data_IF_511555903078
#
_entry.id   IF_511555903078
#
_cell.length_a   1.000
_cell.length_b   1.000
_cell.length_c   1.000
_cell.angle_alpha   90.00
_cell.angle_beta   90.00
_cell.angle_gamma   90.00
#
_symmetry.space_group_name_H-M   'P 1'
#
loop_
_entity.id
_entity.type
_entity.pdbx_description
1 polymer ?
#
# COMPACT_ATOMS: atom_id res chain seq x y z
N UNK A 1 3.62 7.76 6.55
CA UNK A 1 3.04 6.52 6.44
C UNK A 1 2.52 5.74 7.70
N UNK A 2 1.71 4.93 7.53
CA UNK A 2 1.61 4.27 8.44
C UNK A 2 2.26 3.55 9.37
N UNK A 3 1.98 3.33 10.17
CA UNK A 3 3.04 3.44 12.14
C UNK A 3 2.60 1.77 11.81
N UNK A 4 3.83 0.79 12.11
CA UNK A 4 4.18 -0.61 12.02
C UNK A 4 3.30 -1.29 13.65
N UNK A 5 3.24 -2.13 13.49
CA UNK A 5 2.64 -2.50 15.03
C UNK A 5 3.12 -3.98 15.08
N UNK A 6 2.53 -4.59 16.47
CA UNK A 6 3.35 -6.09 17.05
C UNK A 6 3.15 -6.89 15.69
N UNK A 7 1.95 -7.06 14.88
CA UNK A 7 1.63 -8.12 14.18
C UNK A 7 2.69 -7.97 12.84
N UNK A 8 3.09 -7.30 12.59
CA UNK A 8 4.03 -7.00 11.44
C UNK A 8 5.48 -7.61 11.52
N UNK A 9 5.34 -8.81 11.08
CA UNK A 9 6.43 -9.58 11.19
C UNK A 9 6.17 -10.63 9.70
N UNK A 10 7.65 -10.30 9.38
CA UNK A 10 8.40 -10.77 7.91
C UNK A 10 7.51 -12.64 7.87
N UNK A 11 7.35 -13.37 6.92
CA UNK A 11 7.26 -14.74 6.98
C UNK A 11 8.25 -15.93 7.78
N UNK A 12 9.24 -15.26 7.66
CA UNK A 12 9.93 -15.71 8.69
C UNK A 12 10.23 -15.67 10.24
N UNK A 13 9.04 -14.62 10.85
CA UNK A 13 8.61 -14.04 12.08
C UNK A 13 9.58 -13.27 12.64
N UNK A 14 10.38 -12.46 11.35
CA UNK A 14 11.49 -11.41 11.97
C UNK A 14 10.34 -10.37 12.49
N UNK A 15 10.26 -9.17 13.49
CA UNK A 15 9.93 -8.11 13.60
C UNK A 15 10.36 -6.72 12.66
N UNK A 16 9.15 -6.70 11.69
CA UNK A 16 9.80 -5.72 10.80
C UNK A 16 9.99 -3.97 11.39
N UNK A 17 9.35 -3.84 12.51
CA UNK A 17 9.61 -2.60 13.29
C UNK A 17 11.17 -2.68 13.52
N UNK A 18 11.65 -3.45 13.62
CA UNK A 18 13.51 -3.49 14.06
C UNK A 18 14.08 -3.66 13.05
N UNK A 19 13.60 -3.89 11.58
CA UNK A 19 14.31 -3.87 10.31
C UNK A 19 13.93 -2.25 9.99
N UNK A 20 12.81 -1.89 10.18
CA UNK A 20 12.55 -0.17 9.82
C UNK A 20 13.32 0.39 10.43
N UNK A 21 13.34 0.43 11.93
CA UNK A 21 14.35 1.06 12.30
C UNK A 21 15.63 1.22 12.30
N UNK A 22 16.42 0.21 11.70
CA UNK A 22 17.60 -0.45 11.36
C UNK A 22 17.94 0.43 9.80
N UNK A 23 17.32 0.46 9.02
CA UNK A 23 17.24 0.82 7.70
C UNK A 23 16.85 2.29 7.64
N UNK A 24 15.88 2.91 8.24
CA UNK A 24 16.06 4.36 8.07
C UNK A 24 17.35 5.03 9.07
N UNK A 25 17.67 4.46 10.08
CA UNK A 25 18.80 4.46 10.21
C UNK A 25 20.16 4.70 9.52
N UNK A 26 19.84 3.92 8.45
CA UNK A 26 20.86 3.55 7.57
C UNK A 26 20.89 5.17 6.59
N UNK A 27 22.02 5.95 6.29
CA UNK A 27 21.85 7.22 5.41
C UNK A 27 21.97 6.64 3.98
N UNK A 28 22.63 5.42 3.70
CA UNK A 28 22.60 5.40 1.94
C UNK A 28 22.42 3.37 2.13
N UNK A 29 21.71 3.63 0.72
CA UNK A 29 21.41 2.55 0.29
C UNK A 29 20.08 1.89 0.95
N UNK A 30 19.21 2.53 1.63
CA UNK A 30 17.72 2.13 1.83
C UNK A 30 17.49 0.28 1.42
N UNK A 31 17.18 -0.19 2.02
CA UNK A 31 16.54 -2.17 1.91
C UNK A 31 14.90 -1.54 1.43
N UNK A 32 14.13 -0.46 2.16
CA UNK A 32 13.44 0.20 1.79
C UNK A 32 12.95 1.13 0.79
N UNK A 33 11.81 0.88 -0.21
CA UNK A 33 11.49 1.71 -1.31
C UNK A 33 10.74 2.90 -0.45
N UNK A 34 10.96 3.84 -0.71
CA UNK A 34 10.63 5.43 0.10
C UNK A 34 9.57 5.97 -0.53
N UNK A 35 9.88 5.81 -1.89
CA UNK A 35 8.63 6.08 -3.48
C UNK A 35 9.89 7.50 -4.04
N UNK A 36 9.41 8.24 -4.51
CA UNK A 36 10.37 9.38 -5.37
C UNK A 36 8.95 10.58 -4.11
N UNK A 37 9.26 11.89 -4.95
CA UNK A 37 8.03 12.74 -4.64
C UNK A 37 6.96 12.48 -6.29
N UNK A 38 5.63 13.13 -5.50
CA UNK A 38 4.78 13.17 -6.13
C UNK A 38 5.19 13.30 -8.17
N UNK A 39 5.75 14.26 -8.01
CA UNK A 39 6.48 15.17 -9.70
C UNK A 39 7.39 13.82 -10.14
N UNK A 40 7.91 13.09 -9.47
CA UNK A 40 8.99 12.69 -10.17
C UNK A 40 7.63 10.87 -10.06
N UNK A 41 6.84 10.57 -9.26
CA UNK A 41 5.63 9.24 -9.46
C UNK A 41 4.78 9.52 -10.92
N UNK A 42 4.69 11.09 -11.24
CA UNK A 42 4.02 11.58 -12.63
C UNK A 42 4.63 11.44 -13.82
N UNK A 43 6.08 11.69 -13.56
CA UNK A 43 7.26 11.88 -14.93
C UNK A 43 6.97 10.22 -15.07
N UNK A 44 7.23 9.47 -13.75
CA UNK A 44 7.30 8.05 -14.43
C UNK A 44 6.20 7.14 -15.31
N UNK A 45 4.94 7.56 -14.45
CA UNK A 45 3.81 7.22 -15.14
C UNK A 45 3.10 7.54 -16.59
N UNK A 46 3.92 8.86 -16.84
CA UNK A 46 3.49 9.56 -17.95
C UNK A 46 4.24 9.35 -19.15
N UNK A 47 5.82 8.68 -19.02
CA UNK A 47 6.27 8.39 -19.65
C UNK A 47 5.98 6.97 -20.56
N UNK A 48 4.72 6.05 -19.89
CA UNK A 48 4.09 4.99 -20.44
C UNK A 48 3.22 5.92 -22.25
N UNK A 49 3.02 7.10 -21.95
CA UNK A 49 1.99 7.60 -23.00
C UNK A 49 1.02 7.49 -23.08
N UNK A 50 -0.21 7.18 -21.53
CA UNK A 50 -1.05 6.25 -20.82
C UNK A 50 -2.00 8.18 -21.01
N UNK A 51 -3.20 8.54 -21.33
CA UNK A 51 -3.72 9.68 -21.76
C UNK A 51 -3.90 9.91 -19.82
N UNK A 52 -3.16 11.48 -19.86
CA UNK A 52 -2.80 12.04 -18.17
C UNK A 52 -4.26 12.22 -17.51
N UNK A 53 -5.16 12.81 -18.57
CA UNK A 53 -6.49 13.27 -17.56
C UNK A 53 -6.95 11.80 -16.97
N UNK A 54 -6.52 10.49 -17.25
CA UNK A 54 -7.01 9.21 -16.95
C UNK A 54 -6.28 9.01 -15.60
N UNK A 55 -5.41 9.93 -15.00
CA UNK A 55 -4.38 9.46 -13.97
C UNK A 55 -5.05 10.30 -12.85
N UNK A 56 -6.02 9.66 -11.53
CA UNK A 56 -6.20 10.36 -10.54
C UNK A 56 -5.03 10.20 -9.40
N UNK A 57 -4.12 11.14 -9.16
CA UNK A 57 -2.94 10.66 -7.52
C UNK A 57 -4.13 11.28 -6.56
N UNK A 58 -3.73 11.12 -5.37
CA UNK A 58 -4.34 11.33 -4.40
C UNK A 58 -2.88 11.19 -3.08
N UNK A 59 -2.77 12.22 -2.48
CA UNK A 59 -1.62 12.28 -1.65
C UNK A 59 -2.11 12.25 -0.19
N UNK A 60 -1.59 11.39 0.80
CA UNK A 60 -1.87 11.38 2.10
C UNK A 60 -1.76 9.80 2.51
N UNK A 61 -1.64 9.89 3.89
CA UNK A 61 -1.91 8.02 4.63
C UNK A 61 -3.11 7.72 4.01
N UNK A 62 -3.26 6.23 3.99
CA UNK A 62 -4.70 5.45 3.40
C UNK A 62 -5.08 6.09 4.37
N UNK A 63 -5.59 5.80 5.44
CA UNK A 63 -6.11 6.10 6.56
C UNK A 63 -6.35 7.79 6.95
N UNK A 64 -5.99 8.25 6.35
CA UNK A 64 -6.61 9.53 6.28
C UNK A 64 -7.38 10.30 5.13
N UNK A 65 -6.95 9.77 3.90
CA UNK A 65 -7.89 10.10 2.64
C UNK A 65 -9.20 9.08 2.38
N UNK A 66 -8.71 7.62 2.69
CA UNK A 66 -9.95 6.74 2.80
C UNK A 66 -11.00 6.73 3.51
N UNK A 67 -11.63 7.37 3.36
CA UNK A 67 -12.85 6.54 1.90
C UNK A 67 -13.07 7.86 1.10
N UNK A 68 -12.61 8.88 1.57
CA UNK A 68 -13.43 10.28 1.06
C UNK A 68 -12.90 10.62 -0.63
N UNK A 69 -11.74 9.88 -0.88
CA UNK A 69 -11.55 9.92 -1.81
C UNK A 69 -11.27 8.87 -3.14
N UNK A 70 -12.06 7.93 -2.84
CA UNK A 70 -12.77 6.32 -3.52
C UNK A 70 -13.52 7.06 -4.62
N UNK A 71 -13.01 6.08 -5.53
CA UNK A 71 -13.79 6.25 -6.65
C UNK A 71 -15.35 5.19 -6.52
N UNK A 72 -16.74 5.22 -6.96
CA UNK A 72 -17.72 4.37 -6.68
C UNK A 72 -17.85 2.94 -7.29
N UNK A 73 -16.79 2.58 -7.75
CA UNK A 73 -16.61 1.54 -8.28
C UNK A 73 -15.00 0.85 -8.99
N UNK A 74 -14.58 -0.19 -8.65
CA UNK A 74 -13.29 -0.40 -8.48
C UNK A 74 -13.49 -2.10 -9.46
N UNK A 75 -12.71 -1.84 -10.96
CA UNK A 75 -12.29 -3.13 -11.51
C UNK A 75 -11.40 -3.91 -11.06
N UNK A 76 -10.21 -3.24 -10.41
CA UNK A 76 -8.79 -4.21 -10.33
C UNK A 76 -8.55 -2.90 -9.22
N UNK A 77 -8.49 -3.36 -7.86
CA UNK A 77 -7.92 -3.36 -6.68
C UNK A 77 -6.70 -3.74 -6.46
N UNK A 78 -5.75 -3.06 -6.18
CA UNK A 78 -4.07 -3.71 -5.93
C UNK A 78 -3.39 -3.09 -4.85
N UNK A 79 -3.46 -3.74 -3.22
CA UNK A 79 -2.82 -3.30 -2.10
C UNK A 79 -1.68 -3.31 -2.13
N UNK A 80 -0.97 -2.74 -1.40
CA UNK A 80 0.88 -2.69 -1.97
C UNK A 80 1.20 -1.71 -0.74
N UNK A 81 0.39 -1.53 0.92
CA UNK A 81 0.84 -0.83 1.46
C UNK A 81 1.47 -1.62 3.24
N UNK A 82 2.09 -3.00 2.73
CA UNK A 82 2.76 -3.82 3.58
C UNK A 82 2.06 -4.20 5.24
N UNK A 83 1.79 -3.33 5.86
CA UNK A 83 0.96 -3.05 7.48
C UNK A 83 0.16 -3.78 7.12
N UNK A 84 -0.20 -4.36 8.49
CA UNK A 84 -1.86 -4.52 8.93
C UNK A 84 -2.71 -3.38 8.97
N UNK A 85 -2.54 -2.27 9.66
CA UNK A 85 -3.44 -1.39 10.25
C UNK A 85 -3.29 -0.67 8.65
N UNK A 86 -2.64 -0.69 7.81
CA UNK A 86 -3.10 0.14 6.06
C UNK A 86 -3.95 -1.09 5.75
N UNK A 87 -3.55 -1.94 5.34
CA UNK A 87 -4.11 -3.19 4.74
C UNK A 87 -5.54 -3.67 4.85
N UNK A 88 -5.97 -3.44 6.38
CA UNK A 88 -7.34 -3.49 7.01
C UNK A 88 -7.82 -2.71 6.77
N UNK A 89 -7.61 -0.86 6.71
CA UNK A 89 -8.49 0.13 6.53
C UNK A 89 -8.91 0.15 5.25
N UNK A 90 -7.74 -0.07 3.83
CA UNK A 90 -8.32 0.06 3.09
C UNK A 90 -9.05 -1.42 2.47
N UNK A 91 -9.19 -2.39 3.44
CA UNK A 91 -9.60 -3.84 2.83
C UNK A 91 -11.60 -3.50 3.62
N UNK A 92 -11.53 -2.69 4.18
CA UNK A 92 -12.75 -1.84 5.21
C UNK A 92 -13.28 -1.64 3.92
N UNK A 93 -12.72 -0.46 3.61
CA UNK A 93 -13.32 0.58 2.71
C UNK A 93 -13.21 0.30 1.16
N UNK A 94 -12.09 0.03 0.51
CA UNK A 94 -12.14 -0.26 -0.92
C UNK A 94 -12.87 -1.59 -1.08
N UNK A 95 -12.31 -2.43 -0.60
CA UNK A 95 -12.90 -3.82 -0.89
C UNK A 95 -14.30 -3.72 -1.09
N UNK A 96 -15.74 -3.33 -0.16
CA UNK A 96 -17.25 -3.50 -0.86
C UNK A 96 -17.26 -2.78 -2.27
N UNK A 97 -16.14 -2.06 -2.55
CA UNK A 97 -16.60 -1.30 -4.17
C UNK A 97 -16.05 -2.15 -4.99
N UNK A 98 -15.54 -3.06 -5.22
CA UNK A 98 -15.52 -4.30 -5.95
C UNK A 98 -16.15 -4.73 -6.71
N UNK A 99 -16.50 -4.32 -7.98
CA UNK A 99 -17.29 -4.55 -9.20
C UNK A 99 -17.59 -6.17 -9.33
N UNK A 100 -18.49 -6.84 -9.52
CA UNK A 100 -19.24 -8.47 -9.82
C UNK A 100 -17.69 -8.93 -10.97
N UNK A 101 -17.18 -9.69 -11.02
CA UNK A 101 -15.58 -9.97 -12.01
C UNK A 101 -14.46 -9.48 -11.81
N UNK A 102 -14.30 -8.43 -10.49
CA UNK A 102 -13.38 -7.78 -10.31
C UNK A 102 -12.06 -8.61 -9.29
N UNK A 103 -11.47 -7.95 -9.52
CA UNK A 103 -9.72 -8.53 -8.98
C UNK A 103 -9.02 -7.91 -8.05
N UNK A 104 -9.36 -8.14 -6.73
CA UNK A 104 -8.20 -7.67 -5.65
C UNK A 104 -6.92 -8.80 -5.96
N UNK A 105 -6.06 -7.49 -5.77
CA UNK A 105 -4.17 -7.96 -5.63
C UNK A 105 -3.94 -7.76 -4.22
N UNK A 106 -3.45 -8.38 -3.13
CA UNK A 106 -2.45 -8.36 -2.42
C UNK A 106 -1.12 -8.80 -3.03
N UNK A 107 -0.10 -7.91 -2.79
CA UNK A 107 1.34 -7.69 -2.53
C UNK A 107 2.13 -8.84 -1.57
N UNK A 108 1.40 -8.18 -0.57
CA UNK A 108 2.58 -8.49 0.94
C UNK A 108 1.87 -9.81 1.49
N UNK A 109 1.05 -10.36 0.80
CA UNK A 109 0.51 -11.64 1.55
C UNK A 109 0.96 -12.97 2.04
N UNK A 110 2.02 -12.96 1.01
CA UNK A 110 3.22 -13.82 1.63
C UNK A 110 4.14 -13.61 2.63
N UNK A 111 4.40 -12.21 2.48
CA UNK A 111 5.65 -11.68 3.25
C UNK A 111 5.76 -11.23 4.19
N UNK A 112 4.05 -10.58 4.60
CA UNK A 112 4.24 -9.32 5.79
C UNK A 112 2.78 -10.17 6.44
N UNK A 113 3.19 -10.98 7.23
CA UNK A 113 1.92 -12.04 8.46
C UNK A 113 1.22 -10.73 9.34
N UNK A 114 1.21 -9.43 8.86
CA UNK A 114 0.20 -8.42 8.93
C UNK A 114 -0.50 -8.23 7.79
N UNK A 115 -0.05 -7.56 7.07
CA UNK A 115 -0.94 -7.89 5.83
C UNK A 115 -2.02 -9.01 5.36
N UNK A 116 -0.93 -10.00 5.48
CA UNK A 116 -1.81 -11.85 5.40
C UNK A 116 -2.99 -11.65 6.45
N UNK A 117 -3.00 -11.19 8.43
CA UNK A 117 -4.08 -11.57 8.80
C UNK A 117 -4.99 -10.79 8.97
N UNK A 118 -4.73 -9.31 8.35
CA UNK A 118 -5.44 -8.16 7.87
C UNK A 118 -6.43 -9.00 6.71
N UNK A 119 -5.91 -9.72 5.57
CA UNK A 119 -6.88 -9.94 4.54
C UNK A 119 -7.78 -11.38 4.84
N UNK A 120 -7.57 -12.00 5.87
CA UNK A 120 -7.61 -13.51 5.95
C UNK A 120 -8.94 -13.41 7.16
N UNK A 121 -9.33 -11.70 7.22
CA UNK A 121 -10.77 -11.36 8.29
C UNK A 121 -11.26 -10.80 7.93
#
# INVERSE_FOLDING_TARGET
MTQLEKQDVDWDGNDLRKMWERDTAQKENPWWGYGGTIEEVRDTVYASNYPKDNFVFVKGPVEDIVPDTVPEKIALLRLDTDWYSSTYHELVHLYPLIGAGGILIIDDYGWCRGARQATDQ
#
